data_IF_319519870189
#
_entry.id   IF_319519870189
#
_cell.length_a   1.000
_cell.length_b   1.000
_cell.length_c   1.000
_cell.angle_alpha   90.00
_cell.angle_beta   90.00
_cell.angle_gamma   90.00
#
_symmetry.space_group_name_H-M   'P 1'
#
loop_
_entity.id
_entity.type
_entity.pdbx_description
1 polymer ?
#
# COMPACT_ATOMS: atom_id res chain seq x y z
N UNK A 1 -27.76 8.19 53.53
CA UNK A 1 -28.34 7.72 52.21
C UNK A 1 -27.04 8.36 51.06
N UNK A 2 -25.80 7.68 50.83
CA UNK A 2 -24.90 8.55 49.78
C UNK A 2 -25.67 7.94 48.48
N UNK A 3 -25.90 9.13 47.42
CA UNK A 3 -25.73 9.26 46.67
C UNK A 3 -24.74 9.86 45.82
N UNK A 4 -23.91 8.74 45.19
CA UNK A 4 -22.81 8.93 44.43
C UNK A 4 -23.18 7.80 43.01
N UNK A 5 -22.14 8.41 41.82
CA UNK A 5 -22.90 8.77 40.73
C UNK A 5 -23.17 7.55 39.60
N UNK A 6 -23.99 7.30 38.94
CA UNK A 6 -24.38 6.62 37.35
C UNK A 6 -23.70 7.59 36.15
N UNK A 7 -21.82 7.09 36.27
CA UNK A 7 -21.27 7.62 35.20
C UNK A 7 -21.60 6.59 33.64
N UNK A 8 -22.75 7.38 33.30
CA UNK A 8 -23.49 6.69 31.38
C UNK A 8 -21.81 7.11 30.68
N UNK A 9 -21.24 6.12 30.67
CA UNK A 9 -20.24 6.09 29.37
C UNK A 9 -20.79 5.95 28.43
N UNK A 10 -21.14 6.88 27.40
CA UNK A 10 -22.10 6.85 26.17
C UNK A 10 -20.57 6.73 25.28
N UNK A 11 -20.24 5.54 24.67
CA UNK A 11 -19.42 5.32 23.68
C UNK A 11 -18.65 6.21 23.27
N UNK A 12 -17.58 6.67 23.56
CA UNK A 12 -16.41 6.97 23.26
C UNK A 12 -15.69 6.31 22.05
N UNK A 13 -16.38 6.21 20.82
CA UNK A 13 -15.96 5.59 19.41
C UNK A 13 -15.37 6.12 18.95
N UNK A 14 -13.55 6.24 19.10
CA UNK A 14 -12.74 6.15 18.04
C UNK A 14 -13.40 7.53 16.65
N UNK A 15 -12.92 8.77 17.64
CA UNK A 15 -11.91 9.78 16.87
C UNK A 15 -11.06 10.21 16.47
N UNK A 16 -10.32 8.82 16.17
CA UNK A 16 -8.98 9.04 15.76
C UNK A 16 -8.76 7.94 14.54
N UNK A 17 -8.10 8.71 13.26
CA UNK A 17 -7.79 7.93 11.93
C UNK A 17 -9.20 8.39 10.64
N UNK A 18 -9.33 9.71 10.73
CA UNK A 18 -9.85 10.41 9.37
C UNK A 18 -8.61 10.62 8.75
N UNK A 19 -7.69 10.05 8.61
CA UNK A 19 -6.29 10.58 7.69
C UNK A 19 -6.49 10.77 6.42
N UNK A 20 -5.65 11.13 5.85
CA UNK A 20 -5.92 11.11 3.96
C UNK A 20 -6.20 10.08 3.64
N UNK A 21 -5.34 8.95 4.17
CA UNK A 21 -4.86 7.71 3.74
C UNK A 21 -6.25 6.74 3.89
N UNK A 22 -6.83 7.24 4.80
CA UNK A 22 -8.61 6.64 4.95
C UNK A 22 -9.30 6.82 4.17
N UNK A 23 -9.67 8.37 3.73
CA UNK A 23 -9.97 8.56 2.56
C UNK A 23 -9.99 8.03 1.48
N UNK A 24 -8.48 8.26 0.96
CA UNK A 24 -8.33 7.32 0.03
C UNK A 24 -8.50 6.04 -0.58
N UNK A 25 -7.96 5.16 0.43
CA UNK A 25 -8.54 3.86 0.81
C UNK A 25 -9.71 3.20 0.26
N UNK A 26 -11.02 4.32 0.96
CA UNK A 26 -12.04 4.11 0.50
C UNK A 26 -13.23 4.19 -0.71
N UNK A 27 -12.25 5.19 -1.39
CA UNK A 27 -11.99 5.53 -2.69
C UNK A 27 -11.62 4.46 -3.68
N UNK A 28 -10.47 4.19 -3.30
CA UNK A 28 -9.82 2.97 -3.93
C UNK A 28 -10.58 1.73 -3.95
N UNK A 29 -11.08 1.28 -3.18
CA UNK A 29 -11.64 -0.20 -2.63
C UNK A 29 -12.99 0.06 -2.89
N UNK A 30 -13.46 0.77 -3.35
CA UNK A 30 -14.72 1.33 -3.90
C UNK A 30 -15.05 0.45 -5.42
N UNK A 31 -13.64 0.86 -6.23
CA UNK A 31 -13.69 -0.15 -7.54
C UNK A 31 -13.15 -1.38 -7.44
N UNK A 32 -12.44 -1.99 -6.12
CA UNK A 32 -12.21 -3.48 -6.47
C UNK A 32 -12.58 -4.23 -4.98
N UNK A 33 -14.54 -4.08 -4.69
CA UNK A 33 -15.17 -4.85 -4.02
C UNK A 33 -14.30 -4.87 -2.29
N UNK A 34 -13.89 -3.63 -1.78
CA UNK A 34 -13.01 -3.66 -0.63
C UNK A 34 -11.43 -3.62 -0.42
N UNK A 35 -11.12 -4.33 -1.57
CA UNK A 35 -9.45 -4.73 -1.93
C UNK A 35 -8.88 -3.21 -2.94
N UNK A 36 -7.99 -2.56 -2.09
CA UNK A 36 -6.88 -2.03 -3.05
C UNK A 36 -5.73 -3.12 -2.70
N UNK A 37 -5.23 -2.55 -4.97
CA UNK A 37 -3.92 -3.26 -4.86
C UNK A 37 -2.78 -1.91 -5.22
N UNK A 38 -1.78 -1.82 -4.48
CA UNK A 38 -0.96 -1.42 -4.67
C UNK A 38 0.61 -1.75 -6.07
N UNK A 39 1.10 -1.00 -6.79
CA UNK A 39 2.06 -1.50 -7.44
C UNK A 39 2.98 -1.01 -6.76
N UNK A 40 4.20 -1.70 -7.56
CA UNK A 40 5.50 -1.50 -6.81
C UNK A 40 6.74 -1.97 -8.33
N UNK A 41 7.22 -0.81 -8.59
CA UNK A 41 8.32 -0.40 -9.63
C UNK A 41 9.77 -0.39 -9.16
N UNK A 42 10.60 -1.29 -8.97
CA UNK A 42 12.01 -0.46 -8.79
C UNK A 42 13.02 -1.30 -9.76
N UNK A 43 14.13 -0.35 -10.17
CA UNK A 43 15.52 -0.71 -10.85
C UNK A 43 16.48 0.09 -10.29
N UNK A 44 17.65 -0.84 -10.26
CA UNK A 44 18.65 -0.20 -9.58
C UNK A 44 20.00 -0.46 -10.95
N UNK A 45 19.81 0.65 -11.19
CA UNK A 45 21.08 0.93 -12.45
C UNK A 45 20.36 0.00 -13.87
N UNK A 46 21.78 0.21 -14.68
CA UNK A 46 21.13 -0.25 -16.29
C UNK A 46 21.62 -1.49 -16.39
N UNK A 47 22.12 -1.95 -15.58
CA UNK A 47 22.64 -3.72 -15.69
C UNK A 47 21.88 -4.58 -14.90
N UNK A 48 20.78 -4.13 -13.79
CA UNK A 48 19.69 -5.19 -12.73
C UNK A 48 17.84 -4.76 -13.96
N UNK A 49 17.08 -5.53 -14.03
CA UNK A 49 16.57 -5.61 -14.86
C UNK A 49 14.96 -4.65 -14.11
N UNK A 50 13.99 -4.36 -14.52
CA UNK A 50 13.14 -3.91 -13.65
C UNK A 50 12.14 -4.88 -12.52
N UNK A 51 12.04 -4.79 -11.22
CA UNK A 51 11.09 -5.46 -10.37
C UNK A 51 9.90 -5.00 -10.46
N UNK A 52 9.13 -5.92 -10.36
CA UNK A 52 7.40 -5.34 -10.32
C UNK A 52 6.86 -6.67 -9.17
N UNK A 53 6.23 -5.68 -7.99
CA UNK A 53 5.60 -6.51 -7.26
C UNK A 53 4.10 -5.42 -6.91
N UNK A 54 3.24 -6.76 -6.47
CA UNK A 54 1.86 -5.86 -6.32
C UNK A 54 1.65 -6.26 -4.97
N UNK A 55 0.47 -5.67 -4.12
CA UNK A 55 0.47 -5.63 -2.61
C UNK A 55 -1.44 -6.15 -2.62
N UNK A 56 -2.01 -6.54 -2.17
CA UNK A 56 -3.39 -6.24 -1.65
C UNK A 56 -3.61 -6.32 -0.54
N UNK A 57 -4.17 -4.88 -0.10
CA UNK A 57 -4.98 -4.44 1.07
C UNK A 57 -6.06 -4.92 0.88
N UNK A 58 -6.70 -5.33 1.77
CA UNK A 58 -8.13 -5.37 2.34
C UNK A 58 -8.60 -4.37 3.92
N UNK A 59 -7.74 -3.58 4.24
CA UNK A 59 -8.33 -2.74 5.61
C UNK A 59 -7.74 -1.60 5.17
N UNK A 60 -8.09 -0.05 5.68
CA UNK A 60 -7.64 1.01 5.32
C UNK A 60 -6.70 0.84 6.41
N UNK A 61 -6.35 0.82 7.75
CA UNK A 61 -5.06 0.61 8.37
C UNK A 61 -3.87 -0.44 7.70
N UNK A 62 -4.45 -1.46 6.62
CA UNK A 62 -3.35 -2.37 6.53
C UNK A 62 -2.87 -1.31 5.27
N UNK A 63 -3.79 -0.53 4.55
CA UNK A 63 -3.06 0.31 3.80
C UNK A 63 -2.19 1.44 3.90
N UNK A 64 -2.43 2.28 5.15
CA UNK A 64 -1.82 3.26 5.49
C UNK A 64 -1.01 2.74 5.79
N UNK A 65 -0.34 1.31 6.42
CA UNK A 65 0.49 0.68 7.26
C UNK A 65 1.53 0.21 5.79
N UNK A 66 1.12 0.06 4.54
CA UNK A 66 1.81 -0.15 3.46
C UNK A 66 2.26 0.45 2.96
N UNK A 67 1.78 2.11 2.64
CA UNK A 67 2.34 3.13 1.75
C UNK A 67 3.33 3.91 2.88
N UNK A 68 3.20 3.84 4.62
CA UNK A 68 4.30 3.77 4.88
C UNK A 68 5.50 3.42 4.40
N UNK A 69 5.55 2.27 4.89
CA UNK A 69 6.48 0.77 4.66
C UNK A 69 7.20 1.49 3.43
N UNK A 70 6.73 1.61 2.07
CA UNK A 70 7.00 1.79 0.78
C UNK A 70 7.31 3.19 0.90
N UNK A 71 7.01 4.31 1.92
CA UNK A 71 7.45 5.76 2.28
C UNK A 71 8.95 5.77 2.71
N UNK A 72 9.18 4.83 3.91
CA UNK A 72 10.46 4.67 4.35
C UNK A 72 11.27 4.12 3.75
N UNK A 73 10.85 3.07 2.55
CA UNK A 73 11.91 2.28 1.46
C UNK A 73 12.83 3.39 0.48
N UNK A 74 11.42 3.85 -0.25
CA UNK A 74 12.21 5.25 -0.76
C UNK A 74 12.84 6.01 -0.36
N UNK A 75 13.07 6.37 0.79
CA UNK A 75 13.71 6.94 1.55
C UNK A 75 15.25 6.85 1.68
N UNK A 76 15.21 5.60 1.92
CA UNK A 76 16.49 4.59 2.11
C UNK A 76 16.91 4.19 0.35
N UNK A 77 16.36 4.13 -0.43
CA UNK A 77 16.60 3.92 -1.85
C UNK A 77 17.29 5.37 -2.09
N UNK A 78 17.17 6.37 -2.19
CA UNK A 78 17.54 7.80 -2.76
C UNK A 78 18.74 7.78 -1.71
N UNK A 79 18.91 7.32 -0.43
CA UNK A 79 19.91 7.80 0.49
C UNK A 79 21.04 6.61 -0.43
N UNK A 80 20.73 5.39 -1.13
CA UNK A 80 22.17 4.53 -1.72
C UNK A 80 21.95 4.90 -2.76
N UNK A 81 21.08 5.24 -3.67
CA UNK A 81 20.88 6.11 -4.96
C UNK A 81 20.57 7.35 -5.16
N UNK A 82 21.75 8.32 -4.91
CA UNK A 82 21.39 10.18 -5.15
C UNK A 82 21.03 10.57 -6.41
N UNK A 83 21.41 9.83 -7.44
CA UNK A 83 21.27 10.05 -8.55
C UNK A 83 19.56 9.20 -9.39
N UNK A 84 18.43 9.60 -9.55
CA UNK A 84 17.83 9.17 -9.98
C UNK A 84 17.08 9.43 -11.84
N UNK A 85 17.40 8.19 -12.37
CA UNK A 85 16.93 8.55 -13.93
C UNK A 85 16.31 7.49 -14.02
N UNK A 86 16.27 6.91 -15.26
CA UNK A 86 15.26 5.80 -16.03
C UNK A 86 15.94 4.79 -15.71
N UNK A 87 17.05 4.34 -15.28
CA UNK A 87 17.33 2.73 -15.20
C UNK A 87 17.61 3.03 -13.64
N UNK A 88 17.41 4.16 -12.67
CA UNK A 88 17.44 4.01 -11.07
C UNK A 88 16.39 4.48 -10.90
N UNK A 89 15.56 4.38 -10.05
CA UNK A 89 14.09 4.21 -9.53
C UNK A 89 13.04 3.64 -8.62
N UNK A 90 12.40 4.23 -7.97
CA UNK A 90 11.65 3.59 -7.22
C UNK A 90 10.30 4.00 -6.73
N UNK A 91 9.30 3.31 -7.75
CA UNK A 91 7.98 3.78 -7.59
C UNK A 91 7.00 3.06 -7.21
N UNK A 92 6.09 3.30 -6.33
CA UNK A 92 4.67 2.76 -5.96
C UNK A 92 3.68 3.68 -6.31
N UNK A 93 2.36 3.52 -6.41
CA UNK A 93 0.76 3.51 -6.40
C UNK A 93 0.00 2.75 -6.21
N UNK A 94 -1.42 3.59 -5.75
CA UNK A 94 -2.29 2.43 -5.51
C UNK A 94 -2.98 2.61 -7.09
N UNK A 95 -3.56 1.47 -7.24
CA UNK A 95 -3.90 1.06 -8.62
C UNK A 95 -5.15 1.60 -8.37
N UNK A 96 -5.62 2.77 -9.51
CA UNK A 96 -6.68 3.36 -9.56
C UNK A 96 -7.99 2.86 -10.68
N UNK A 97 -7.60 1.53 -10.97
CA UNK A 97 -8.73 1.11 -11.62
C UNK A 97 -9.18 -0.84 -11.50
N UNK A 98 -10.12 -1.68 -12.00
CA UNK A 98 -10.41 -2.18 -11.43
C UNK A 98 -8.99 -3.30 -11.80
N UNK A 99 -8.56 -4.49 -11.01
CA UNK A 99 -8.28 -5.87 -10.93
C UNK A 99 -8.47 -6.97 -10.77
N UNK A 100 -7.79 -8.23 -10.89
CA UNK A 100 -7.91 -9.26 -10.70
C UNK A 100 -6.78 -9.78 -10.09
N UNK A 101 -6.94 -10.45 -8.86
CA UNK A 101 -5.84 -10.63 -8.16
C UNK A 101 -6.06 -12.55 -7.83
N UNK A 102 -5.43 -13.47 -8.86
CA UNK A 102 -5.55 -14.77 -8.79
C UNK A 102 -4.65 -15.40 -8.78
N UNK A 103 -4.54 -16.81 -8.14
CA UNK A 103 -3.27 -17.32 -8.15
C UNK A 103 -1.49 -16.73 -8.04
N UNK A 104 -2.01 -16.09 -7.35
CA UNK A 104 -0.85 -15.00 -6.30
C UNK A 104 0.08 -13.82 -7.45
N UNK A 105 -1.24 -13.89 -8.58
CA UNK A 105 -0.63 -12.94 -9.63
C UNK A 105 -1.63 -12.29 -9.74
N UNK A 106 -1.63 -10.67 -9.64
CA UNK A 106 -2.27 -9.30 -10.21
C UNK A 106 -2.58 -8.80 -11.80
N UNK A 107 -3.63 -9.19 -12.25
CA UNK A 107 -4.06 -8.35 -13.43
C UNK A 107 -4.87 -7.15 -13.79
N UNK A 108 -4.37 -6.60 -14.47
CA UNK A 108 -5.10 -5.03 -14.70
C UNK A 108 -5.47 -5.03 -15.80
N UNK A 109 -6.76 -4.31 -16.63
CA UNK A 109 -7.68 -4.28 -17.90
C UNK A 109 -6.31 -3.64 -18.94
N UNK A 110 -5.62 -2.38 -18.06
CA UNK A 110 -4.51 -1.34 -18.68
C UNK A 110 -3.48 -2.29 -19.09
N UNK A 111 -3.08 -3.51 -18.41
CA UNK A 111 -1.46 -4.10 -19.05
C UNK A 111 -1.76 -5.34 -19.77
N UNK A 112 -1.18 -5.98 -20.08
CA UNK A 112 -1.21 -7.02 -20.87
C UNK A 112 -0.37 -8.26 -20.43
N UNK A 113 -0.10 -7.68 -19.21
CA UNK A 113 1.12 -8.90 -18.58
C UNK A 113 0.18 -8.97 -16.89
N UNK A 114 0.90 -10.03 -16.14
CA UNK A 114 0.40 -10.29 -14.64
C UNK A 114 1.93 -9.77 -13.84
N UNK A 115 1.09 -9.21 -12.69
CA UNK A 115 2.44 -9.05 -12.06
C UNK A 115 2.34 -9.99 -10.69
N UNK A 116 3.28 -10.14 -10.29
CA UNK A 116 3.85 -11.28 -8.76
C UNK A 116 2.89 -10.46 -7.46
N UNK A 117 1.92 -11.01 -7.07
CA UNK A 117 1.61 -10.72 -5.50
C UNK A 117 2.31 -10.95 -4.49
N UNK A 118 2.75 -10.34 -3.57
CA UNK A 118 3.87 -10.42 -2.79
C UNK A 118 3.17 -10.23 -1.28
N UNK A 119 2.71 -11.09 -0.16
CA UNK A 119 2.47 -10.92 1.21
C UNK A 119 3.75 -10.78 1.99
N UNK A 120 4.68 -10.73 1.69
CA UNK A 120 6.01 -10.18 2.85
C UNK A 120 5.81 -8.36 2.83
N UNK A 121 6.48 -8.40 3.97
CA UNK A 121 7.07 -7.36 3.95
C UNK A 121 8.14 -6.90 3.15
N UNK A 122 8.18 -5.59 2.49
CA UNK A 122 8.77 -5.09 2.00
C UNK A 122 10.19 -5.14 1.58
N UNK A 123 10.65 -5.31 2.86
CA UNK A 123 12.33 -5.37 3.49
C UNK A 123 12.69 -6.75 3.09
N UNK A 124 11.74 -7.64 2.95
CA UNK A 124 12.08 -8.93 2.17
C UNK A 124 12.60 -8.94 0.66
N UNK A 125 11.39 -8.21 0.31
CA UNK A 125 11.59 -8.26 -1.35
C UNK A 125 12.79 -7.33 -2.01
N UNK A 126 13.79 -7.59 -1.13
CA UNK A 126 15.11 -7.21 -1.57
C UNK A 126 16.16 -8.44 -1.83
N UNK A 127 15.48 -9.48 -1.40
CA UNK A 127 15.76 -11.14 -1.81
C UNK A 127 15.84 -11.62 -3.08
#
# INVERSE_FOLDING_TARGET
MDQHPVMNYRGKIMGLFRSREYKEYIKLAAVNNGSVAIMLETRKGKKEKAVRAAFIVDTPKGFAIKMNELMMVNISFRKNFPVQDEYTYFRYAPVQEKFNAADNMLSLDSMTGKIKIRTVPYYDCFL
#
